data_IF_603366177610
#
_entry.id   IF_603366177610
#
_cell.length_a   1.000
_cell.length_b   1.000
_cell.length_c   1.000
_cell.angle_alpha   90.00
_cell.angle_beta   90.00
_cell.angle_gamma   90.00
#
_symmetry.space_group_name_H-M   'P 1'
#
loop_
_entity.id
_entity.type
_entity.pdbx_description
1 polymer ?
#
# COMPACT_ATOMS: atom_id res chain seq x y z
N UNK A 1 -32.01 -43.66 11.15
CA UNK A 1 -33.02 -43.44 12.55
C UNK A 1 -32.00 -44.01 13.77
N UNK A 2 -30.87 -44.79 13.39
CA UNK A 2 -30.63 -45.44 14.97
C UNK A 2 -30.25 -43.88 15.86
N UNK A 3 -30.04 -42.86 16.02
CA UNK A 3 -29.35 -41.54 16.69
C UNK A 3 -30.56 -41.18 17.01
N UNK A 4 -32.07 -41.42 17.37
CA UNK A 4 -33.25 -40.70 17.44
C UNK A 4 -33.18 -39.11 16.96
N UNK A 5 -32.29 -38.54 15.90
CA UNK A 5 -32.28 -37.23 14.88
C UNK A 5 -33.27 -37.51 13.99
N UNK A 6 -34.65 -36.65 14.08
CA UNK A 6 -35.79 -36.93 12.69
C UNK A 6 -35.07 -35.45 12.04
N UNK A 7 -34.34 -35.31 10.77
CA UNK A 7 -33.99 -34.47 10.25
C UNK A 7 -34.46 -35.29 8.44
N UNK A 8 -34.88 -34.46 7.92
CA UNK A 8 -34.85 -34.44 6.62
C UNK A 8 -33.76 -33.74 5.51
N UNK A 9 -33.57 -34.59 4.20
CA UNK A 9 -32.67 -34.23 3.25
C UNK A 9 -32.11 -33.04 3.68
N UNK A 10 -33.16 -31.95 3.44
CA UNK A 10 -33.02 -30.47 3.11
C UNK A 10 -33.27 -29.64 4.46
N UNK A 11 -33.00 -30.53 5.47
CA UNK A 11 -32.69 -30.04 6.99
C UNK A 11 -31.19 -29.47 6.79
N UNK A 12 -31.42 -28.42 7.40
CA UNK A 12 -29.23 -27.92 8.30
C UNK A 12 -29.42 -29.03 9.61
N UNK A 13 -28.25 -29.50 9.78
CA UNK A 13 -28.06 -30.36 11.15
C UNK A 13 -27.03 -29.63 12.02
N UNK A 14 -27.29 -29.54 12.98
CA UNK A 14 -25.80 -29.01 13.58
C UNK A 14 -24.77 -29.80 13.32
N UNK A 15 -23.68 -29.10 13.85
CA UNK A 15 -22.18 -29.28 13.66
C UNK A 15 -21.94 -30.76 14.66
N UNK A 16 -22.16 -30.80 15.37
CA UNK A 16 -22.12 -32.03 16.83
C UNK A 16 -22.85 -32.81 16.66
N UNK A 17 -24.00 -32.94 15.68
CA UNK A 17 -24.84 -33.98 15.30
C UNK A 17 -24.39 -34.91 13.90
N UNK A 18 -23.65 -33.75 12.99
CA UNK A 18 -22.94 -33.53 11.57
C UNK A 18 -22.06 -35.02 12.18
N UNK A 19 -20.99 -34.37 13.49
CA UNK A 19 -19.84 -34.86 13.18
C UNK A 19 -19.99 -36.48 13.84
N UNK A 20 -21.32 -36.98 15.23
CA UNK A 20 -21.36 -38.07 15.05
C UNK A 20 -21.86 -39.34 13.93
N UNK A 21 -22.99 -38.23 13.27
CA UNK A 21 -23.29 -39.21 12.04
C UNK A 21 -21.93 -39.89 11.42
N UNK A 22 -21.15 -38.67 10.93
CA UNK A 22 -20.27 -39.04 10.17
C UNK A 22 -19.24 -40.27 10.45
N UNK A 23 -19.23 -39.75 11.90
CA UNK A 23 -17.92 -41.14 12.75
C UNK A 23 -18.89 -42.73 12.80
N UNK A 24 -20.22 -42.58 13.02
CA UNK A 24 -20.72 -43.70 12.58
C UNK A 24 -20.70 -44.71 11.03
N UNK A 25 -20.36 -43.63 10.37
CA UNK A 25 -19.88 -43.79 9.33
C UNK A 25 -18.21 -44.90 8.68
N UNK A 26 -17.61 -44.44 10.08
CA UNK A 26 -16.33 -44.94 9.94
C UNK A 26 -15.67 -43.62 9.26
N UNK A 27 -15.90 -42.69 9.09
CA UNK A 27 -15.50 -41.72 8.32
C UNK A 27 -14.81 -40.62 9.65
N UNK A 28 -13.42 -39.91 9.13
CA UNK A 28 -12.96 -38.98 10.38
C UNK A 28 -13.10 -37.35 9.67
N UNK A 29 -13.79 -36.28 10.63
CA UNK A 29 -14.26 -35.26 10.19
C UNK A 29 -13.13 -34.05 11.05
N UNK A 30 -12.87 -33.72 10.13
CA UNK A 30 -12.19 -32.05 10.26
C UNK A 30 -13.27 -31.16 10.41
N UNK A 31 -12.99 -30.62 11.17
CA UNK A 31 -13.94 -29.12 11.62
C UNK A 31 -12.99 -28.32 11.10
N UNK A 32 -13.48 -27.54 9.68
CA UNK A 32 -12.67 -26.46 9.22
C UNK A 32 -13.93 -25.33 9.61
N UNK A 33 -13.41 -24.32 10.45
CA UNK A 33 -14.11 -23.44 10.85
C UNK A 33 -13.87 -22.16 9.81
N UNK A 34 -15.37 -21.59 9.58
CA UNK A 34 -14.69 -20.27 8.29
C UNK A 34 -13.91 -19.13 8.06
N UNK A 35 -12.95 -19.49 9.68
CA UNK A 35 -11.79 -18.46 9.98
C UNK A 35 -10.61 -19.35 9.38
N UNK A 36 -11.15 -20.82 9.20
CA UNK A 36 -9.63 -21.87 8.19
C UNK A 36 -9.38 -21.62 7.68
N UNK A 37 -10.35 -21.17 6.86
CA UNK A 37 -9.86 -20.36 5.34
C UNK A 37 -8.15 -19.10 5.20
N UNK A 38 -8.37 -18.79 6.24
CA UNK A 38 -8.05 -17.61 6.22
C UNK A 38 -6.16 -17.94 6.90
N UNK A 39 -6.62 -19.30 7.59
CA UNK A 39 -5.32 -19.42 8.39
C UNK A 39 -4.29 -20.12 7.25
N UNK A 40 -3.19 -19.35 7.47
CA UNK A 40 -1.40 -19.52 6.32
C UNK A 40 -1.71 -18.81 5.25
N UNK A 41 -2.44 -17.66 5.00
CA UNK A 41 -2.48 -17.04 3.90
C UNK A 41 -1.30 -15.55 4.53
N UNK A 42 -1.80 -15.52 5.75
CA UNK A 42 -0.42 -14.62 6.63
C UNK A 42 0.78 -15.90 6.78
N UNK A 43 1.99 -15.59 5.90
CA UNK A 43 3.20 -16.65 5.95
C UNK A 43 3.84 -16.50 6.92
N UNK A 44 4.01 -17.54 7.47
CA UNK A 44 5.07 -17.73 8.68
C UNK A 44 5.73 -16.44 9.24
N UNK A 45 6.30 -16.33 10.73
CA UNK A 45 7.32 -15.41 10.79
C UNK A 45 8.59 -16.11 9.73
N UNK A 46 9.52 -14.75 9.21
CA UNK A 46 10.34 -14.95 8.62
C UNK A 46 11.97 -15.37 9.58
N UNK A 47 12.48 -16.72 9.13
CA UNK A 47 14.05 -16.76 10.10
C UNK A 47 14.95 -15.42 9.73
N UNK A 48 15.46 -14.95 10.93
CA UNK A 48 16.54 -13.25 10.79
C UNK A 48 17.35 -13.76 10.08
N UNK A 49 17.78 -15.25 9.42
CA UNK A 49 18.79 -15.08 8.26
C UNK A 49 18.52 -15.24 7.02
N UNK A 50 16.88 -15.44 6.66
CA UNK A 50 16.54 -15.42 5.25
C UNK A 50 16.40 -13.58 5.08
N UNK A 51 16.39 -12.97 5.67
CA UNK A 51 16.09 -11.54 5.84
C UNK A 51 17.13 -10.89 4.82
N UNK A 52 16.89 -9.88 4.00
CA UNK A 52 17.57 -9.18 3.12
C UNK A 52 17.62 -7.95 3.11
N UNK A 53 18.44 -7.05 2.91
CA UNK A 53 18.48 -5.38 2.90
C UNK A 53 17.32 -4.93 1.69
N UNK A 54 16.32 -4.35 1.75
CA UNK A 54 14.96 -3.92 1.26
C UNK A 54 15.36 -2.27 1.11
N UNK A 55 14.55 -2.26 -0.44
CA UNK A 55 14.25 -0.47 -0.53
C UNK A 55 13.30 0.28 0.45
N UNK A 56 14.12 1.14 0.70
CA UNK A 56 12.65 2.24 1.60
C UNK A 56 11.42 2.59 0.35
N UNK A 57 10.15 2.74 1.17
CA UNK A 57 8.88 2.92 0.49
C UNK A 57 8.97 4.05 1.40
N UNK A 58 8.73 5.37 0.56
CA UNK A 58 8.68 6.99 0.58
C UNK A 58 7.56 7.17 0.01
N UNK A 59 6.41 7.52 1.27
CA UNK A 59 5.18 8.35 0.50
C UNK A 59 5.22 9.94 0.52
N UNK A 60 5.24 10.44 -0.62
CA UNK A 60 5.39 12.07 -0.11
C UNK A 60 3.76 12.86 -0.24
N UNK A 61 3.98 13.83 0.42
CA UNK A 61 2.47 14.17 0.99
C UNK A 61 2.82 15.60 0.76
N UNK A 62 1.62 16.26 1.36
CA UNK A 62 1.48 17.90 1.12
C UNK A 62 0.92 18.62 0.74
N UNK A 63 0.55 19.93 1.08
CA UNK A 63 -0.92 20.67 0.36
C UNK A 63 -0.55 20.67 -1.49
N UNK A 64 -1.77 21.31 -1.74
CA UNK A 64 -1.66 21.15 -2.99
C UNK A 64 -0.58 22.66 -4.05
N UNK A 65 -0.03 22.46 -4.87
CA UNK A 65 0.70 23.15 -5.38
C UNK A 65 2.11 23.55 -4.96
N UNK A 66 2.21 22.69 -3.56
CA UNK A 66 3.84 22.72 -3.00
C UNK A 66 4.74 22.00 -3.84
N UNK A 67 4.57 21.54 -4.85
CA UNK A 67 5.41 21.05 -5.84
C UNK A 67 6.04 19.67 -5.56
N UNK A 68 4.92 18.49 -4.79
CA UNK A 68 5.05 17.25 -4.62
C UNK A 68 5.28 16.48 -6.39
N UNK A 69 4.62 16.74 -7.24
CA UNK A 69 4.80 15.85 -8.27
C UNK A 69 6.10 16.44 -8.93
N UNK A 70 6.48 17.66 -8.92
CA UNK A 70 7.83 18.49 -10.05
C UNK A 70 8.91 17.71 -9.00
N UNK A 71 8.78 17.95 -7.54
CA UNK A 71 9.87 17.62 -6.66
C UNK A 71 10.47 15.60 -7.19
N UNK A 72 9.21 15.28 -7.24
CA UNK A 72 9.78 13.39 -7.67
C UNK A 72 9.90 13.57 -9.19
N UNK A 73 9.50 14.42 -10.01
CA UNK A 73 9.81 14.70 -11.55
C UNK A 73 11.47 14.95 -11.35
N UNK A 74 11.75 15.30 -10.81
CA UNK A 74 13.61 15.91 -10.56
C UNK A 74 13.97 14.89 -10.12
N UNK A 75 13.59 13.67 -8.88
CA UNK A 75 14.39 13.13 -8.88
C UNK A 75 14.52 11.52 -9.29
N UNK A 76 12.90 11.80 -10.45
CA UNK A 76 13.00 10.58 -11.61
C UNK A 76 13.89 11.02 -12.53
N UNK A 77 14.67 12.22 -12.96
CA UNK A 77 14.80 13.07 -14.35
C UNK A 77 13.81 12.33 -15.71
N UNK A 78 12.48 12.53 -14.90
CA UNK A 78 10.82 12.41 -16.04
C UNK A 78 10.21 13.74 -16.13
N UNK A 79 8.99 13.92 -16.57
CA UNK A 79 8.28 15.25 -17.13
C UNK A 79 6.78 14.72 -16.65
N UNK A 80 6.27 13.83 -15.60
CA UNK A 80 5.12 13.56 -15.45
C UNK A 80 4.28 14.56 -15.00
N UNK A 81 4.31 15.65 -14.37
CA UNK A 81 3.75 16.67 -14.18
C UNK A 81 3.13 17.58 -15.66
N UNK A 82 3.70 17.24 -16.68
CA UNK A 82 3.22 18.19 -17.35
C UNK A 82 2.41 16.83 -18.73
N UNK A 83 2.34 15.86 -18.33
CA UNK A 83 1.98 14.78 -18.72
C UNK A 83 -0.12 14.44 -18.40
N UNK A 84 -0.05 15.12 -17.27
CA UNK A 84 -1.21 14.65 -16.30
C UNK A 84 -2.51 16.28 -16.39
N UNK A 85 -3.40 15.62 -16.61
CA UNK A 85 -4.86 16.42 -17.08
C UNK A 85 -4.52 17.41 -15.61
N UNK A 86 -4.71 18.82 -16.47
CA UNK A 86 -4.64 20.09 -15.01
C UNK A 86 -3.30 20.26 -14.65
N UNK A 87 -2.45 19.56 -14.38
CA UNK A 87 -1.07 19.66 -13.95
C UNK A 87 -1.45 19.05 -12.11
N UNK A 88 -2.00 18.36 -12.18
CA UNK A 88 -2.61 18.05 -10.79
C UNK A 88 -2.13 16.32 -10.61
N UNK A 89 -1.43 15.55 -9.40
CA UNK A 89 -1.60 14.16 -9.40
C UNK A 89 -3.38 13.77 -9.08
N UNK A 90 -3.86 13.19 -9.79
CA UNK A 90 -4.91 12.16 -9.32
C UNK A 90 -5.00 10.73 -8.84
N UNK A 91 -4.46 10.31 -9.33
CA UNK A 91 -4.25 8.45 -9.04
C UNK A 91 -2.61 8.65 -8.05
N UNK A 92 -2.87 7.76 -7.35
CA UNK A 92 -1.71 7.35 -6.77
C UNK A 92 -0.48 6.73 -7.59
N UNK A 93 0.29 7.53 -8.14
CA UNK A 93 1.54 6.85 -8.47
C UNK A 93 2.44 6.07 -7.34
N UNK A 94 3.05 4.75 -8.19
CA UNK A 94 3.96 4.46 -7.61
C UNK A 94 5.15 3.56 -8.50
N UNK A 95 6.47 4.20 -8.21
CA UNK A 95 7.75 3.90 -8.74
C UNK A 95 9.00 3.64 -8.20
N UNK A 96 10.03 2.99 -8.82
CA UNK A 96 10.74 2.91 -7.84
C UNK A 96 11.96 3.85 -8.48
N UNK A 97 13.17 4.65 -8.14
CA UNK A 97 13.94 5.60 -8.10
C UNK A 97 14.96 4.68 -8.26
N UNK A 98 16.59 4.53 -9.05
CA UNK A 98 17.71 4.12 -9.00
C UNK A 98 18.80 5.41 -8.54
N UNK A 99 19.02 4.86 -7.29
CA UNK A 99 20.15 6.26 -7.21
C UNK A 99 21.82 5.88 -8.16
N UNK A 100 22.30 6.89 -8.16
CA UNK A 100 24.01 6.95 -8.66
C UNK A 100 24.59 6.30 -7.87
N UNK A 101 24.56 5.76 -6.74
CA UNK A 101 24.80 4.79 -5.56
C UNK A 101 24.48 3.61 -6.27
N UNK A 102 23.87 2.90 -6.85
CA UNK A 102 22.89 1.81 -6.98
C UNK A 102 22.11 1.44 -5.93
N UNK A 103 21.53 1.89 -4.67
CA UNK A 103 20.48 2.13 -4.06
C UNK A 103 18.88 2.35 -4.57
N UNK A 104 18.06 1.93 -4.40
CA UNK A 104 17.22 2.27 -4.54
C UNK A 104 15.70 2.95 -3.96
N UNK A 105 15.25 3.72 -4.10
CA UNK A 105 14.19 3.89 -3.45
C UNK A 105 12.83 4.02 -3.83
N UNK A 106 11.59 3.70 -3.52
CA UNK A 106 10.51 3.03 -4.20
C UNK A 106 9.38 4.71 -3.20
N UNK A 107 9.16 5.60 -4.48
CA UNK A 107 8.37 6.31 -4.12
C UNK A 107 6.63 6.04 -4.55
N UNK A 108 5.94 6.57 -3.68
CA UNK A 108 4.18 6.82 -3.71
C UNK A 108 4.10 7.97 -3.44
N UNK A 109 3.67 8.58 -4.69
CA UNK A 109 3.03 10.19 -5.27
C UNK A 109 1.35 10.21 -4.67
N UNK A 110 1.02 10.92 -3.70
CA UNK A 110 -0.60 11.20 -3.35
C UNK A 110 -1.02 12.29 -3.80
N UNK A 111 -2.08 12.45 -4.78
CA UNK A 111 -2.83 13.43 -4.65
C UNK A 111 -2.91 14.80 -3.45
N UNK A 112 -2.64 15.57 -3.83
CA UNK A 112 -2.93 16.96 -2.59
C UNK A 112 -4.16 17.08 -1.92
N UNK A 113 -5.16 17.02 -3.23
CA UNK A 113 -6.73 17.57 -2.81
C UNK A 113 -6.92 16.96 -1.80
N UNK A 114 -8.45 17.92 -1.25
CA UNK A 114 -8.86 17.29 -0.19
C UNK A 114 -9.52 15.93 -0.08
N UNK A 115 -9.97 16.20 -1.51
CA UNK A 115 -11.16 15.22 -1.93
C UNK A 115 -10.21 14.01 -1.92
N UNK A 116 -9.21 13.35 -1.54
CA UNK A 116 -8.10 12.31 -1.84
C UNK A 116 -7.64 12.03 -0.14
N UNK A 117 -8.25 12.42 0.87
CA UNK A 117 -7.71 11.59 1.87
C UNK A 117 -7.90 10.24 2.06
N UNK A 118 -8.77 9.40 1.68
CA UNK A 118 -8.42 7.68 1.39
C UNK A 118 -7.43 7.29 0.88
N UNK A 119 -6.90 8.41 0.14
CA UNK A 119 -5.70 7.87 -1.02
C UNK A 119 -4.43 8.40 0.05
N UNK A 120 -4.28 9.14 0.46
CA UNK A 120 -3.15 9.60 2.09
C UNK A 120 -3.32 8.73 2.86
N UNK A 121 -4.13 8.21 2.88
CA UNK A 121 -4.07 7.51 4.08
C UNK A 121 -3.75 6.36 3.97
N UNK A 122 -4.20 5.55 2.65
CA UNK A 122 -3.50 4.45 2.00
C UNK A 122 -2.11 4.55 1.42
N UNK A 123 -1.73 5.65 1.22
CA UNK A 123 0.13 5.94 0.84
C UNK A 123 0.71 5.89 2.26
N UNK A 124 0.42 6.53 3.19
CA UNK A 124 0.77 6.30 4.95
C UNK A 124 0.67 4.67 5.37
N UNK A 125 -0.40 3.94 5.16
CA UNK A 125 0.04 2.57 5.82
C UNK A 125 0.91 1.65 4.90
N UNK A 126 1.53 1.53 3.56
CA UNK A 126 2.34 1.38 2.98
C UNK A 126 3.76 1.67 2.95
N UNK A 127 3.93 2.91 3.89
CA UNK A 127 5.15 3.34 3.67
C UNK A 127 6.14 3.38 4.72
N UNK A 128 7.65 3.59 4.80
CA UNK A 128 8.28 3.19 5.99
C UNK A 128 8.87 4.69 6.23
N UNK A 129 8.80 5.67 5.14
CA UNK A 129 9.41 7.18 5.24
C UNK A 129 8.02 7.69 4.99
N UNK A 130 7.40 9.27 5.50
CA UNK A 130 6.80 10.02 4.72
C UNK A 130 7.85 11.43 4.62
N UNK A 131 7.81 12.16 3.40
CA UNK A 131 8.56 13.30 3.01
C UNK A 131 7.30 14.44 2.83
N UNK A 132 7.35 15.23 3.75
CA UNK A 132 5.98 16.22 4.02
C UNK A 132 7.01 16.87 3.29
N UNK A 133 6.00 17.65 2.41
CA UNK A 133 6.99 18.21 1.06
C UNK A 133 5.46 20.34 1.29
N UNK A 134 6.69 21.04 1.63
CA UNK A 134 5.97 22.21 2.08
C UNK A 134 6.61 23.57 1.06
N UNK A 135 5.99 24.70 1.03
CA UNK A 135 6.39 25.50 0.33
C UNK A 135 6.80 26.58 0.72
N UNK A 136 7.85 26.95 0.59
CA UNK A 136 8.72 27.83 1.74
C UNK A 136 7.99 29.56 1.35
N UNK A 137 7.14 29.86 0.34
CA UNK A 137 6.86 30.88 0.03
C UNK A 137 5.09 30.96 0.48
N UNK A 138 4.99 29.62 1.09
CA UNK A 138 3.10 29.77 1.48
C UNK A 138 3.24 29.06 2.77
N UNK A 139 3.86 28.24 3.39
CA UNK A 139 3.98 27.92 4.69
C UNK A 139 3.43 26.58 4.76
N UNK A 140 2.84 26.16 6.09
CA UNK A 140 2.35 24.97 6.47
C UNK A 140 0.45 25.39 6.60
N UNK A 141 0.20 24.75 5.64
CA UNK A 141 -1.20 24.67 4.75
C UNK A 141 -2.29 23.23 5.78
N UNK A 142 -3.74 23.62 5.75
CA UNK A 142 -4.18 22.33 6.50
C UNK A 142 -4.08 20.99 5.91
N UNK A 143 -3.69 20.95 4.60
CA UNK A 143 -3.54 19.59 4.03
C UNK A 143 -2.25 19.28 4.10
N UNK A 144 -1.46 20.14 4.87
CA UNK A 144 -0.17 19.94 5.70
C UNK A 144 0.00 18.98 7.06
N UNK A 145 -1.49 19.79 7.76
CA UNK A 145 -1.53 19.41 8.94
C UNK A 145 -1.98 18.07 8.95
N UNK A 146 -3.35 17.43 7.64
CA UNK A 146 -3.29 16.41 7.44
C UNK A 146 -2.64 15.25 7.17
N UNK A 147 -1.36 15.64 6.32
CA UNK A 147 -0.58 14.81 5.75
C UNK A 147 0.25 13.83 7.34
N UNK A 148 0.44 15.42 8.40
CA UNK A 148 1.21 15.32 9.50
C UNK A 148 0.46 13.96 10.37
N UNK A 149 -0.81 14.13 10.63
CA UNK A 149 -1.77 13.53 10.84
C UNK A 149 -1.55 11.89 10.45
N UNK A 150 -1.68 11.80 9.45
CA UNK A 150 -2.06 10.19 8.41
C UNK A 150 -0.29 9.84 8.88
N UNK A 151 0.73 10.49 8.67
CA UNK A 151 2.08 10.05 8.94
C UNK A 151 2.08 9.52 10.64
N UNK A 152 1.80 10.06 11.61
CA UNK A 152 1.59 9.92 12.96
C UNK A 152 1.12 9.29 13.50
N UNK A 153 0.02 8.67 12.72
CA UNK A 153 -1.23 7.38 12.60
C UNK A 153 -0.84 5.84 12.10
N UNK A 154 -0.01 6.65 11.00
CA UNK A 154 0.92 5.19 10.37
C UNK A 154 2.34 4.73 11.09
N UNK A 155 2.36 6.17 12.52
CA UNK A 155 4.04 6.01 12.87
C UNK A 155 4.94 5.97 11.92
N UNK A 156 4.89 6.43 10.90
CA UNK A 156 6.44 6.37 9.95
C UNK A 156 6.87 7.68 10.08
N UNK A 157 8.36 7.66 10.41
CA UNK A 157 8.66 8.68 10.20
C UNK A 157 8.17 9.81 9.43
N UNK A 158 8.57 10.79 9.43
CA UNK A 158 8.54 12.28 8.63
C UNK A 158 10.33 12.90 8.64
N UNK A 159 10.38 13.58 7.15
CA UNK A 159 11.09 14.20 6.74
C UNK A 159 10.71 15.03 5.95
N UNK A 160 11.24 16.82 6.69
CA UNK A 160 10.31 17.48 5.55
C UNK A 160 11.25 18.08 4.67
N UNK A 161 10.76 18.30 3.38
CA UNK A 161 11.14 19.22 2.38
C UNK A 161 10.36 20.08 2.20
N UNK A 162 11.60 21.50 2.38
CA UNK A 162 11.15 22.84 2.34
C UNK A 162 11.30 23.30 0.91
N UNK A 163 10.48 23.03 0.19
CA UNK A 163 10.52 23.25 -1.73
C UNK A 163 10.60 24.70 -1.78
N UNK A 164 10.33 25.02 -3.51
CA UNK A 164 10.53 26.56 -3.99
C UNK A 164 11.65 27.37 -3.00
N UNK A 165 12.52 26.98 -2.74
CA UNK A 165 13.71 27.90 -1.89
C UNK A 165 14.15 28.77 -3.16
N UNK A 166 14.08 28.66 -4.43
CA UNK A 166 14.09 29.81 -5.53
C UNK A 166 12.95 30.68 -5.80
N UNK A 167 12.36 31.01 -4.86
CA UNK A 167 11.16 31.83 -5.12
C UNK A 167 11.93 33.12 -4.09
N UNK A 168 11.41 34.21 -5.01
CA UNK A 168 11.61 35.63 -4.08
C UNK A 168 10.66 35.44 -2.90
N UNK A 169 10.97 35.71 -1.79
CA UNK A 169 10.19 35.31 -0.07
C UNK A 169 10.09 34.32 0.05
N UNK A 170 10.90 32.98 -0.06
CA UNK A 170 11.25 31.57 0.43
C UNK A 170 11.84 32.02 1.64
N UNK A 171 11.27 31.73 2.76
CA UNK A 171 10.94 31.74 4.57
C UNK A 171 11.06 30.48 4.70
N UNK A 172 12.22 29.52 5.35
CA UNK A 172 12.12 28.12 5.64
C UNK A 172 11.69 28.16 7.06
N UNK A 173 12.93 29.34 7.93
CA UNK A 173 12.54 29.31 9.10
C UNK A 173 11.06 29.56 9.61
N UNK A 174 10.46 30.40 8.73
CA UNK A 174 8.95 30.35 9.18
C UNK A 174 8.29 29.14 9.13
N UNK A 175 8.88 28.40 7.76
CA UNK A 175 8.15 27.27 7.87
C UNK A 175 8.44 26.25 9.40
N UNK A 176 9.52 26.11 9.79
CA UNK A 176 9.98 25.35 10.83
C UNK A 176 9.47 26.03 12.02
N UNK A 177 9.15 27.21 11.90
CA UNK A 177 8.74 27.89 12.82
C UNK A 177 7.26 27.37 13.10
N UNK A 178 6.55 27.37 12.33
CA UNK A 178 4.82 26.47 11.85
C UNK A 178 4.78 25.29 11.98
N UNK A 179 5.66 24.76 11.90
CA UNK A 179 5.23 22.59 11.90
C UNK A 179 5.45 22.74 13.98
N UNK A 180 6.54 23.45 14.17
CA UNK A 180 6.33 23.05 16.09
C UNK A 180 5.27 23.20 16.46
N UNK A 181 4.39 24.03 16.08
CA UNK A 181 2.59 24.54 16.75
C UNK A 181 1.92 22.67 15.90
N UNK A 182 2.70 21.71 15.49
CA UNK A 182 1.71 20.42 15.14
C UNK A 182 3.36 19.42 15.72
N UNK A 183 3.75 19.74 16.68
CA UNK A 183 4.78 18.79 17.23
C UNK A 183 5.80 18.10 16.27
N UNK A 184 5.94 18.89 15.27
CA UNK A 184 7.43 18.49 14.39
C UNK A 184 8.25 19.26 14.51
N UNK A 185 9.29 18.75 15.51
CA UNK A 185 10.43 19.33 15.82
C UNK A 185 11.87 19.12 15.18
N UNK A 186 12.15 20.42 14.17
CA UNK A 186 13.02 19.78 13.05
C UNK A 186 14.76 19.56 14.01
N UNK A 187 15.83 19.12 13.97
CA UNK A 187 16.67 19.13 13.57
C UNK A 187 17.16 20.83 14.22
N UNK A 188 17.23 21.32 13.77
CA UNK A 188 17.54 22.88 14.05
C UNK A 188 17.33 23.21 15.28
N UNK A 189 16.13 22.75 15.72
CA UNK A 189 15.11 23.53 16.69
C UNK A 189 15.63 22.29 18.16
N UNK A 190 16.45 21.78 17.80
CA UNK A 190 16.44 20.06 18.75
C UNK A 190 16.13 19.56 18.83
N UNK A 191 15.03 18.98 17.65
CA UNK A 191 13.94 17.96 17.91
C UNK A 191 14.97 16.78 16.87
N UNK A 192 13.93 15.79 16.11
CA UNK A 192 14.78 14.44 15.65
C UNK A 192 13.97 14.26 14.25
N UNK A 193 13.21 15.59 14.10
CA UNK A 193 12.83 15.70 12.69
C UNK A 193 14.33 16.15 11.67
N UNK A 194 14.34 15.46 10.23
CA UNK A 194 15.50 15.85 9.48
C UNK A 194 14.48 17.19 8.27
N UNK A 195 15.28 18.19 8.23
CA UNK A 195 14.56 18.70 6.94
C UNK A 195 15.31 19.77 5.89
N UNK A 196 15.02 19.32 5.07
CA UNK A 196 16.52 19.47 3.68
C UNK A 196 15.76 21.00 2.65
N UNK A 197 16.13 22.14 2.89
CA UNK A 197 15.64 22.70 1.62
C UNK A 197 16.14 22.23 0.16
N UNK A 198 15.17 22.56 -0.34
CA UNK A 198 15.28 21.58 -1.69
C UNK A 198 14.48 22.98 -2.74
N UNK A 199 14.57 22.97 -4.42
CA UNK A 199 14.07 23.20 -5.17
C UNK A 199 13.93 22.12 -6.48
N UNK A 200 12.99 21.99 -6.59
CA UNK A 200 12.52 20.88 -7.87
C UNK A 200 12.93 21.90 -9.21
N UNK A 201 12.75 23.11 -9.67
CA UNK A 201 12.99 23.45 -10.52
C UNK A 201 13.93 23.79 -10.67
N UNK A 202 15.15 24.02 -9.62
CA UNK A 202 16.80 24.36 -9.77
C UNK A 202 17.20 23.28 -9.55
N UNK A 203 17.08 21.80 -9.25
CA UNK A 203 17.27 21.04 -9.19
C UNK A 203 18.29 21.17 -7.71
N UNK A 204 18.31 21.51 -6.84
CA UNK A 204 19.08 22.07 -5.63
C UNK A 204 18.79 21.36 -4.57
N UNK A 205 19.19 20.87 -3.40
CA UNK A 205 19.01 19.70 -2.68
C UNK A 205 18.34 18.12 -2.39
N UNK A 206 18.38 18.22 -3.68
CA UNK A 206 17.54 16.80 -4.41
C UNK A 206 18.59 15.32 -3.72
N UNK A 207 19.97 15.78 -3.55
CA UNK A 207 20.93 15.12 -3.27
C UNK A 207 21.07 14.79 -1.93
N UNK A 208 20.83 16.07 -0.69
CA UNK A 208 20.32 15.81 0.58
C UNK A 208 18.99 15.40 0.97
N UNK A 209 18.45 15.27 0.34
CA UNK A 209 16.95 14.65 0.43
C UNK A 209 17.32 13.45 0.43
N UNK A 210 18.16 12.58 -0.41
CA UNK A 210 17.79 10.98 -0.87
C UNK A 210 18.86 10.52 -0.15
N UNK A 211 19.96 11.53 0.85
CA UNK A 211 21.01 11.14 1.47
C UNK A 211 19.82 10.91 2.85
N UNK A 212 18.93 11.97 3.19
CA UNK A 212 18.37 12.02 4.76
C UNK A 212 17.75 10.61 4.74
N UNK A 213 16.46 10.15 3.07
CA UNK A 213 15.93 9.22 3.23
C UNK A 213 16.68 7.92 3.58
N UNK A 214 17.83 7.82 2.65
CA UNK A 214 18.74 6.33 3.06
C UNK A 214 18.98 6.34 4.39
N UNK A 215 19.55 7.52 5.32
CA UNK A 215 19.73 7.67 6.46
C UNK A 215 18.81 7.03 7.25
N UNK A 216 17.87 7.78 7.52
CA UNK A 216 16.27 6.92 8.20
C UNK A 216 15.76 5.54 7.78
N UNK A 217 16.35 5.28 6.24
CA UNK A 217 15.95 3.66 5.88
C UNK A 217 16.42 2.69 7.00
N UNK A 218 18.31 3.05 6.75
CA UNK A 218 19.48 2.06 7.48
C UNK A 218 19.08 2.34 9.10
N UNK A 219 18.74 3.46 9.87
CA UNK A 219 18.11 3.64 11.33
C UNK A 219 16.58 2.55 11.17
N UNK A 220 15.92 2.61 10.30
CA UNK A 220 14.95 1.60 10.37
C UNK A 220 15.06 0.14 10.43
N UNK A 221 16.66 -0.44 9.70
CA UNK A 221 16.75 -1.37 9.60
C UNK A 221 15.86 -2.61 8.75
N UNK A 222 15.70 -1.76 7.30
CA UNK A 222 14.59 -1.95 6.30
C UNK A 222 14.97 -3.60 5.85
N UNK A 223 14.26 -4.57 6.51
CA UNK A 223 14.62 -6.28 6.12
C UNK A 223 13.37 -6.90 5.26
N UNK A 224 13.67 -7.82 4.23
CA UNK A 224 12.60 -8.82 4.09
C UNK A 224 12.98 -9.71 3.49
N UNK A 225 12.23 -11.03 3.55
CA UNK A 225 12.76 -12.23 2.90
C UNK A 225 12.02 -12.69 1.66
N UNK A 226 13.09 -12.18 0.50
CA UNK A 226 12.58 -12.06 -1.33
C UNK A 226 12.15 -13.44 -1.53
N UNK A 227 13.17 -14.41 -0.81
CA UNK A 227 12.61 -16.44 -1.76
C UNK A 227 11.30 -17.07 -1.09
N UNK A 228 10.42 -15.99 -0.05
CA UNK A 228 9.05 -16.49 0.19
C UNK A 228 7.94 -16.22 -0.74
N UNK A 229 7.10 -16.90 -0.65
CA UNK A 229 5.65 -16.23 -1.64
C UNK A 229 5.57 -14.89 -1.57
N UNK A 230 5.02 -13.99 -2.15
CA UNK A 230 4.72 -13.05 -2.36
C UNK A 230 3.56 -12.47 -1.74
N UNK A 231 3.78 -10.94 -0.70
CA UNK A 231 2.57 -10.59 -0.03
C UNK A 231 2.89 -9.07 -0.11
N UNK A 232 1.60 -8.39 -0.44
CA UNK A 232 1.97 -6.93 0.16
C UNK A 232 0.45 -6.14 -0.27
N UNK A 233 0.29 -4.99 -0.95
CA UNK A 233 -0.61 -4.38 -0.84
C UNK A 233 -1.45 -3.97 -2.15
N UNK A 234 -2.60 -3.66 -2.05
CA UNK A 234 -2.99 -3.10 -3.72
C UNK A 234 -2.85 -1.90 -3.40
N UNK A 235 -2.24 -0.81 -4.14
CA UNK A 235 -2.01 1.01 -4.26
C UNK A 235 -3.21 1.46 -5.11
N UNK A 236 -3.41 1.04 -5.92
CA UNK A 236 -4.57 1.03 -7.05
C UNK A 236 -5.10 0.06 -8.34
N UNK A 237 -6.44 0.56 -8.74
CA UNK A 237 -6.85 -1.16 -9.36
C UNK A 237 -7.64 0.01 -10.49
N UNK A 238 -8.08 -0.82 -11.31
CA UNK A 238 -9.20 -0.06 -12.69
C UNK A 238 -9.41 -0.94 -13.70
N UNK A 239 -10.46 -0.84 -13.99
CA UNK A 239 -10.64 -1.58 -15.33
C UNK A 239 -10.43 -0.81 -16.51
N UNK A 240 -9.40 -1.24 -17.11
CA UNK A 240 -8.84 -0.86 -18.57
C UNK A 240 -9.76 -1.47 -19.95
N UNK A 241 -9.90 -1.12 -20.81
CA UNK A 241 -11.02 -1.49 -21.98
C UNK A 241 -10.26 -2.49 -23.03
N UNK A 242 -8.88 -2.06 -23.04
CA UNK A 242 -8.39 -3.41 -23.34
C UNK A 242 -7.33 -4.58 -23.06
N UNK A 243 -7.33 -4.33 -21.60
CA UNK A 243 -6.46 -5.18 -20.66
C UNK A 243 -7.24 -6.08 -19.52
N UNK A 244 -8.21 -5.46 -19.43
CA UNK A 244 -9.10 -6.02 -18.35
C UNK A 244 -8.54 -5.37 -16.94
N UNK A 245 -9.22 -6.38 -15.84
CA UNK A 245 -8.59 -6.16 -14.69
C UNK A 245 -6.94 -4.98 -14.68
N UNK A 246 -6.72 -4.52 -14.05
CA UNK A 246 -5.14 -3.96 -13.98
C UNK A 246 -5.06 -3.41 -12.32
N UNK A 247 -4.24 -4.63 -11.84
CA UNK A 247 -3.87 -3.67 -10.56
C UNK A 247 -2.35 -3.16 -10.19
N UNK A 248 -2.41 -1.72 -9.52
CA UNK A 248 -1.07 -1.71 -9.03
C UNK A 248 -1.26 -1.86 -7.47
N UNK A 249 0.23 -2.97 -7.34
CA UNK A 249 0.53 -3.29 -6.18
C UNK A 249 1.87 -3.23 -5.76
N UNK A 250 2.16 -3.10 -4.77
CA UNK A 250 3.59 -3.15 -3.62
C UNK A 250 3.64 -4.21 -2.96
N UNK A 251 4.60 -4.94 -3.46
CA UNK A 251 5.31 -6.03 -3.01
C UNK A 251 5.59 -5.43 -1.49
N UNK A 252 5.54 -6.40 -0.94
CA UNK A 252 6.02 -5.74 0.62
C UNK A 252 7.52 -7.20 1.43
N UNK A 253 7.23 -8.45 0.91
CA UNK A 253 7.80 -9.84 1.04
C UNK A 253 7.60 -10.57 -0.06
N UNK A 254 8.54 -11.04 0.00
CA UNK A 254 8.69 -12.24 -1.24
C UNK A 254 9.14 -11.82 -2.04
N UNK A 255 8.58 -12.86 -3.12
CA UNK A 255 8.94 -12.05 -4.93
C UNK A 255 7.47 -12.39 -6.05
N UNK A 256 6.88 -11.37 -6.72
CA UNK A 256 5.99 -11.79 -7.28
C UNK A 256 5.98 -12.55 -8.68
N UNK A 257 5.96 -13.38 -9.09
CA UNK A 257 6.44 -14.13 -10.61
C UNK A 257 5.31 -14.17 -11.70
N UNK A 258 5.79 -14.22 -12.75
CA UNK A 258 4.36 -13.82 -13.95
C UNK A 258 4.45 -15.78 -13.75
N UNK A 259 2.59 -16.39 -13.74
CA UNK A 259 2.15 -17.13 -13.63
C UNK A 259 1.47 -17.95 -12.28
N UNK A 260 2.31 -16.64 -11.31
CA UNK A 260 1.66 -17.03 -9.43
C UNK A 260 0.46 -16.48 -10.03
N UNK A 261 -0.77 -17.50 -8.67
CA UNK A 261 -2.18 -17.28 -8.20
C UNK A 261 -2.30 -16.79 -7.05
N UNK A 262 -2.67 -15.61 -7.42
CA UNK A 262 -2.72 -14.21 -7.07
C UNK A 262 -4.07 -14.30 -5.96
N UNK A 263 -4.20 -13.98 -4.71
CA UNK A 263 -5.58 -13.06 -4.40
C UNK A 263 -5.56 -11.93 -3.56
N UNK A 264 -5.98 -11.11 -3.92
CA UNK A 264 -5.95 -9.46 -4.08
C UNK A 264 -7.53 -9.14 -3.45
N UNK A 265 -7.35 -8.96 -2.18
CA UNK A 265 -8.69 -8.78 -1.89
C UNK A 265 -9.96 -10.00 -1.06
N UNK A 266 -10.60 -9.72 -2.49
CA UNK A 266 -12.03 -10.66 -2.83
C UNK A 266 -11.73 -11.23 -4.29
N UNK A 267 -10.74 -10.53 -4.87
CA UNK A 267 -10.56 -11.11 -6.42
C UNK A 267 -9.40 -11.99 -6.15
N UNK A 268 -9.40 -12.82 -7.70
CA UNK A 268 -8.26 -13.95 -7.46
C UNK A 268 -8.02 -13.50 -9.18
N UNK A 269 -6.90 -14.29 -9.46
CA UNK A 269 -6.49 -14.58 -10.88
C UNK A 269 -5.15 -15.10 -11.25
N UNK A 270 -4.53 -15.49 -12.10
CA UNK A 270 -3.45 -15.63 -12.46
C UNK A 270 -2.46 -14.90 -12.99
N UNK A 271 -1.62 -14.38 -12.67
CA UNK A 271 -0.36 -13.09 -13.02
C UNK A 271 -0.06 -13.73 -14.85
N UNK A 272 -0.52 -12.87 -15.32
CA UNK A 272 -0.46 -13.05 -16.90
C UNK A 272 0.41 -11.93 -17.21
N UNK A 273 1.05 -10.72 -16.72
CA UNK A 273 2.04 -10.04 -17.14
C UNK A 273 2.30 -9.22 -15.73
N UNK A 274 3.75 -9.16 -15.65
CA UNK A 274 3.94 -7.88 -14.69
C UNK A 274 4.27 -6.73 -15.66
N UNK A 275 3.68 -5.74 -15.44
CA UNK A 275 4.89 -4.09 -15.82
C UNK A 275 5.67 -3.10 -14.56
N UNK A 276 6.63 -2.84 -15.05
CA UNK A 276 7.13 -2.00 -14.35
C UNK A 276 6.44 -0.56 -14.16
N UNK A 277 6.75 0.68 -13.79
CA UNK A 277 6.14 1.97 -13.63
C UNK A 277 6.50 2.52 -14.95
N UNK A 278 7.28 2.23 -16.18
CA UNK A 278 7.57 2.49 -17.24
C UNK A 278 6.75 1.28 -18.13
N UNK A 279 5.56 0.54 -17.83
CA UNK A 279 4.93 -0.21 -18.61
C UNK A 279 5.57 -1.45 -19.61
N UNK A 280 7.23 -1.36 -18.59
CA UNK A 280 7.87 -2.75 -19.60
C UNK A 280 7.83 -3.73 -18.68
N UNK A 281 7.46 -5.49 -19.53
CA UNK A 281 7.14 -6.54 -18.71
C UNK A 281 8.13 -7.13 -18.26
N UNK A 282 8.42 -7.02 -17.10
CA UNK A 282 9.00 -7.60 -16.01
C UNK A 282 8.72 -9.03 -15.90
N UNK A 283 9.99 -10.19 -15.33
CA UNK A 283 9.62 -11.73 -14.93
C UNK A 283 8.86 -11.75 -13.35
N UNK A 284 10.08 -10.89 -12.58
CA UNK A 284 9.65 -11.27 -11.56
C UNK A 284 9.85 -9.54 -10.57
N UNK A 285 9.49 -9.52 -9.30
CA UNK A 285 9.16 -8.04 -8.59
C UNK A 285 9.57 -8.39 -6.86
N UNK A 286 10.75 -8.50 -6.47
CA UNK A 286 10.91 -8.64 -5.14
C UNK A 286 10.36 -7.58 -4.26
N UNK A 287 10.71 -7.25 -2.89
CA UNK A 287 10.34 -6.69 -1.37
C UNK A 287 10.26 -5.29 -2.28
N UNK A 288 9.61 -3.99 -2.01
CA UNK A 288 9.71 -2.87 -2.47
C UNK A 288 9.71 -2.15 -3.72
N UNK A 289 9.31 -3.34 -4.40
CA UNK A 289 8.96 -3.47 -6.05
C UNK A 289 7.49 -3.15 -6.30
N UNK A 290 6.63 -2.01 -6.88
CA UNK A 290 5.34 -1.11 -7.35
C UNK A 290 5.76 -1.71 -8.48
N UNK A 291 4.49 -2.67 -8.67
CA UNK A 291 4.14 -3.48 -10.40
C UNK A 291 2.80 -3.06 -10.47
N UNK A 292 2.49 -3.24 -12.33
CA UNK A 292 0.77 -3.72 -12.60
C UNK A 292 0.55 -5.12 -12.58
N UNK A 293 -0.38 -5.75 -12.30
CA UNK A 293 -0.69 -7.15 -12.15
C UNK A 293 -1.62 -6.76 -13.22
N UNK A 294 -1.31 -7.97 -14.52
CA UNK A 294 -2.72 -8.41 -15.22
C UNK A 294 -3.20 -9.79 -15.07
N UNK A 295 -4.29 -10.13 -15.08
CA UNK A 295 -4.49 -11.48 -15.11
C UNK A 295 -5.43 -11.82 -13.67
N UNK A 296 -6.04 -11.04 -13.20
CA UNK A 296 -6.87 -11.01 -12.07
C UNK A 296 -8.54 -10.65 -12.63
N UNK A 297 -8.86 -11.87 -11.91
CA UNK A 297 -10.48 -11.97 -12.90
C UNK A 297 -11.35 -10.28 -12.65
N UNK A 298 -11.38 -9.83 -11.43
CA UNK A 298 -12.15 -8.48 -11.01
C UNK A 298 -11.29 -7.27 -10.75
N UNK A 299 -11.48 -6.64 -10.53
CA UNK A 299 -11.15 -4.79 -9.79
C UNK A 299 -11.00 -5.10 -8.39
N UNK A 300 -10.04 -5.60 -7.54
CA UNK A 300 -9.73 -5.88 -6.18
C UNK A 300 -9.97 -4.24 -5.08
N UNK A 301 -10.37 -4.24 -4.22
CA UNK A 301 -10.30 -2.84 -3.37
C UNK A 301 -8.82 -2.19 -3.50
N UNK A 302 -9.12 -1.21 -3.71
CA UNK A 302 -7.49 -0.50 -3.29
C UNK A 302 -7.26 -0.35 -1.92
N UNK A 303 -6.03 -0.29 -1.01
CA UNK A 303 -5.45 -0.76 0.00
C UNK A 303 -5.42 -2.25 0.64
N UNK A 304 -6.22 -3.10 -0.22
CA UNK A 304 -6.59 -4.41 0.13
C UNK A 304 -5.13 -5.33 -0.15
N UNK A 305 -5.12 -5.91 0.94
CA UNK A 305 -3.87 -6.88 1.03
C UNK A 305 -3.98 -8.12 -0.60
N UNK A 306 -2.83 -8.32 -0.88
CA UNK A 306 -2.71 -9.52 -2.32
C UNK A 306 -1.46 -9.95 -1.23
N UNK A 307 -1.57 -11.71 -1.92
CA UNK A 307 -0.60 -12.49 -1.31
C UNK A 307 -0.67 -13.80 -2.83
N UNK A 308 0.44 -14.54 -2.70
CA UNK A 308 0.26 -15.57 -3.54
C UNK A 308 0.06 -16.73 -3.09
N UNK A 309 -0.87 -17.85 -3.81
CA UNK A 309 -1.63 -19.14 -2.76
C UNK A 309 -0.82 -20.21 -4.08
N UNK A 310 -0.77 -21.08 -3.62
CA UNK A 310 -0.10 -22.52 -4.37
C UNK A 310 -0.80 -22.76 -5.32
N UNK A 311 -2.47 -22.89 -5.36
CA UNK A 311 -2.89 -23.34 -6.34
C UNK A 311 -4.51 -22.43 -6.85
N UNK A 312 -5.14 -22.72 -7.93
CA UNK A 312 -6.64 -21.82 -8.33
C UNK A 312 -7.78 -22.18 -7.10
N UNK A 313 -7.69 -23.88 -6.80
CA UNK A 313 -8.80 -24.05 -6.15
C UNK A 313 -8.38 -23.05 -4.19
N UNK A 314 -7.56 -23.38 -3.86
CA UNK A 314 -7.06 -22.65 -2.67
C UNK A 314 -7.50 -20.70 -2.95
N UNK A 315 -7.50 -19.88 -4.19
CA UNK A 315 -7.43 -18.79 -4.35
C UNK A 315 -9.16 -18.81 -4.41
N UNK A 316 -9.54 -19.82 -5.48
CA UNK A 316 -11.27 -19.69 -5.59
C UNK A 316 -11.60 -20.11 -4.12
N UNK A 317 -11.52 -20.59 -3.35
CA UNK A 317 -11.81 -20.66 -2.02
C UNK A 317 -12.33 -19.86 -0.76
N UNK A 318 -10.66 -18.88 -0.92
CA UNK A 318 -10.29 -17.89 -0.41
C UNK A 318 -11.60 -16.71 -0.58
N UNK A 319 -11.18 -16.33 -1.85
CA UNK A 319 -12.14 -15.62 -2.81
C UNK A 319 -13.91 -15.71 -2.62
N UNK A 320 -14.60 -16.60 -2.35
CA UNK A 320 -15.92 -16.50 -2.28
C UNK A 320 -15.52 -16.65 -0.66
N UNK A 321 -15.21 -17.05 0.18
CA UNK A 321 -15.39 -16.85 1.46
C UNK A 321 -15.68 -15.09 1.75
N UNK A 322 -14.33 -14.53 1.17
CA UNK A 322 -14.28 -13.10 1.46
C UNK A 322 -15.49 -12.24 0.64
N UNK A 323 -15.95 -12.86 -0.71
CA UNK A 323 -17.30 -12.21 -1.09
C UNK A 323 -18.42 -12.38 -0.41
N UNK A 324 -18.49 -13.85 0.17
CA UNK A 324 -19.44 -14.16 1.31
C UNK A 324 -20.06 -12.99 2.41
N UNK A 325 -18.38 -12.77 3.31
CA UNK A 325 -18.80 -11.82 4.17
C UNK A 325 -18.94 -10.54 3.75
N UNK A 326 -18.49 -10.18 2.61
CA UNK A 326 -18.90 -8.61 2.28
C UNK A 326 -20.07 -8.73 1.38
N UNK A 327 -20.71 -9.25 1.54
CA UNK A 327 -22.52 -9.61 0.79
C UNK A 327 -23.19 -9.71 2.28
N UNK A 328 -23.01 -10.44 3.48
CA UNK A 328 -23.79 -10.37 4.77
C UNK A 328 -23.05 -8.99 5.55
N UNK A 329 -22.24 -8.63 5.48
CA UNK A 329 -21.81 -7.22 5.77
C UNK A 329 -22.60 -6.51 5.25
N UNK A 330 -22.96 -6.19 3.92
CA UNK A 330 -23.65 -4.99 3.04
C UNK A 330 -24.94 -5.69 3.95
N UNK A 331 -25.91 -6.89 3.94
CA UNK A 331 -26.83 -7.11 3.92
C UNK A 331 -27.30 -6.52 5.72
N UNK A 332 -26.44 -6.74 6.72
CA UNK A 332 -26.52 -6.35 7.86
C UNK A 332 -26.44 -5.14 8.25
N UNK A 333 -26.21 -4.61 7.05
CA UNK A 333 -25.98 -2.99 7.07
C UNK A 333 -27.31 -2.41 6.84
N UNK A 334 -27.77 -2.77 5.55
CA UNK A 334 -28.94 -2.61 5.20
C UNK A 334 -29.95 -3.19 6.12
N UNK A 335 -30.16 -4.33 6.84
CA UNK A 335 -31.25 -4.23 7.82
C UNK A 335 -31.04 -3.00 8.93
N UNK A 336 -30.16 -2.75 9.29
CA UNK A 336 -29.76 -2.02 10.87
C UNK A 336 -30.32 -0.38 9.88
N UNK A 337 -29.83 0.09 8.97
CA UNK A 337 -30.75 1.44 8.23
C UNK A 337 -32.06 1.40 8.09
N UNK A 338 -32.55 0.00 7.67
CA UNK A 338 -34.18 0.44 8.06
C UNK A 338 -35.07 0.07 9.04
N UNK A 339 -34.10 -0.23 10.16
CA UNK A 339 -34.93 -0.58 11.66
C UNK A 339 -34.49 0.49 12.52
N UNK A 340 -33.78 1.93 11.91
CA UNK A 340 -33.90 3.17 12.68
C UNK A 340 -34.93 4.19 12.47
N UNK A 341 -36.32 3.79 11.58
CA UNK A 341 -37.33 4.62 10.97
C UNK A 341 -38.38 4.33 12.18
#
# INVERSE_FOLDING_TARGET
MKMGVMATAAQNIDADTAELVVEEFGHRVKRVSESDVELGIEGLEDDETDLQPRAPVVTVMGHVDHGKTSLLDALRTTDVAAAEAGGITQHIGAYQVTLQSGKKITFIDTPGHEAFTSMRARGASVTDVVVLVVAADDGVMPQTIEAIKHAKAANAPIIVAINKMDKPGANPARVRQELLNHEIVVEEMGGDTQDIEVSAVKRTGLDKLEEAILLQAEMLDLRANPDRVAEGSVIESRLDRGRGAVATVLVQKGSLKRGDIVVAGAEWGRVRALLDDRGRQIKEAGPSTPVEILGIAGVPGAGEPFVVVENENRAREISEFRQRKIRDKAAATQVAARGTL
#
